data_IF_643675745869
#
_entry.id   IF_643675745869
#
_cell.length_a   1.000
_cell.length_b   1.000
_cell.length_c   1.000
_cell.angle_alpha   90.00
_cell.angle_beta   90.00
_cell.angle_gamma   90.00
#
_symmetry.space_group_name_H-M   'P 1'
#
loop_
_entity.id
_entity.type
_entity.pdbx_description
1 polymer ?
#
# COMPACT_ATOMS: atom_id res chain seq x y z
N UNK A 1 -37.22 1.08 -29.01
CA UNK A 1 -35.83 1.15 -27.90
C UNK A 1 -36.03 1.95 -26.87
N UNK A 2 -35.55 0.77 -25.81
CA UNK A 2 -35.75 1.36 -24.68
C UNK A 2 -34.69 2.13 -24.35
N UNK A 3 -34.58 3.47 -23.83
CA UNK A 3 -33.80 4.05 -23.17
C UNK A 3 -33.09 3.71 -21.51
N UNK A 4 -31.93 3.09 -21.65
CA UNK A 4 -31.05 2.43 -20.58
C UNK A 4 -30.05 3.54 -19.95
N UNK A 5 -30.29 4.65 -20.09
CA UNK A 5 -28.98 5.88 -19.46
C UNK A 5 -28.90 6.01 -18.03
N UNK A 6 -30.40 5.59 -17.34
CA UNK A 6 -30.35 5.85 -16.32
C UNK A 6 -29.76 4.77 -15.36
N UNK A 7 -29.55 3.17 -16.12
CA UNK A 7 -29.48 2.35 -15.19
C UNK A 7 -27.86 1.98 -15.54
N UNK A 8 -27.73 2.51 -16.30
CA UNK A 8 -26.49 2.74 -16.87
C UNK A 8 -25.52 3.57 -15.77
N UNK A 9 -25.93 5.17 -15.40
CA UNK A 9 -25.75 6.12 -14.34
C UNK A 9 -25.73 4.96 -13.14
N UNK A 10 -26.65 4.24 -13.19
CA UNK A 10 -27.02 3.84 -11.75
C UNK A 10 -26.04 2.84 -11.17
N UNK A 11 -25.74 1.87 -12.28
CA UNK A 11 -24.80 0.88 -12.03
C UNK A 11 -23.42 1.33 -11.43
N UNK A 12 -22.79 2.67 -12.60
CA UNK A 12 -21.77 3.61 -12.35
C UNK A 12 -21.22 3.34 -10.96
N UNK A 13 -22.23 4.64 -10.62
CA UNK A 13 -22.08 5.08 -9.53
C UNK A 13 -22.30 3.93 -8.27
N UNK A 14 -22.94 2.42 -8.50
CA UNK A 14 -22.59 1.63 -7.41
C UNK A 14 -21.55 0.89 -7.74
N UNK A 15 -20.63 0.69 -8.54
CA UNK A 15 -19.17 0.34 -9.06
C UNK A 15 -18.51 1.39 -8.09
N UNK A 16 -18.08 2.34 -8.57
CA UNK A 16 -17.57 3.36 -7.80
C UNK A 16 -17.68 3.57 -6.12
N UNK A 17 -18.92 3.33 -6.05
CA UNK A 17 -19.34 2.98 -3.90
C UNK A 17 -18.71 1.78 -3.76
N UNK A 18 -18.23 0.86 -4.44
CA UNK A 18 -17.77 -0.93 -3.99
C UNK A 18 -16.09 -0.56 -3.86
N UNK A 19 -15.83 0.00 -5.16
CA UNK A 19 -14.34 0.43 -5.63
C UNK A 19 -13.90 1.18 -3.98
N UNK A 20 -14.80 1.74 -3.86
CA UNK A 20 -14.05 3.21 -2.74
C UNK A 20 -14.06 2.77 -1.29
N UNK A 21 -15.50 1.58 -0.98
CA UNK A 21 -15.50 0.66 0.17
C UNK A 21 -14.48 0.03 -0.09
N UNK A 22 -14.06 -1.18 -0.88
CA UNK A 22 -12.62 -1.92 -1.30
C UNK A 22 -11.44 -1.37 -0.58
N UNK A 23 -11.05 0.36 -1.27
CA UNK A 23 -10.10 1.00 -0.84
C UNK A 23 -10.01 1.34 0.60
N UNK A 24 -10.84 1.53 0.81
CA UNK A 24 -11.15 2.14 2.55
C UNK A 24 -10.65 0.98 3.19
N UNK A 25 -11.32 -0.25 2.81
CA UNK A 25 -11.21 -1.12 3.92
C UNK A 25 -9.21 -1.92 3.59
N UNK A 26 -9.21 -2.13 2.25
CA UNK A 26 -7.28 -1.76 2.29
C UNK A 26 -6.82 -1.16 2.81
N UNK A 27 -7.10 -0.22 3.00
CA UNK A 27 -5.78 1.23 3.59
C UNK A 27 -6.11 1.26 5.26
N UNK A 28 -7.28 0.81 5.67
CA UNK A 28 -7.71 -0.20 7.59
C UNK A 28 -6.97 -0.71 7.98
N UNK A 29 -6.45 -2.11 7.04
CA UNK A 29 -6.03 -3.20 7.49
C UNK A 29 -4.41 -2.54 6.83
N UNK A 30 -3.73 -1.44 6.00
CA UNK A 30 -2.36 -1.17 5.76
C UNK A 30 -1.95 0.00 7.12
N UNK A 31 -2.61 0.15 7.38
CA UNK A 31 -2.76 1.62 8.37
C UNK A 31 -2.16 1.20 9.15
N UNK A 32 -1.67 0.15 10.34
CA UNK A 32 -1.19 -0.11 11.51
C UNK A 32 0.87 -0.20 11.12
N UNK A 33 0.68 -0.88 9.83
CA UNK A 33 2.05 -1.50 9.21
C UNK A 33 2.77 -0.08 8.64
N UNK A 34 2.18 0.75 7.89
CA UNK A 34 2.98 2.27 7.88
C UNK A 34 4.05 2.68 8.17
N UNK A 35 4.25 2.81 9.49
CA UNK A 35 5.08 3.36 10.21
C UNK A 35 6.23 2.14 10.46
N UNK A 36 5.68 1.01 10.88
CA UNK A 36 6.23 0.03 11.50
C UNK A 36 6.86 -0.94 10.93
N UNK A 37 6.28 -0.89 9.36
CA UNK A 37 7.44 -1.53 8.34
C UNK A 37 8.13 -0.17 7.84
N UNK A 38 7.88 1.03 7.38
CA UNK A 38 8.73 1.87 6.48
C UNK A 38 9.80 2.28 7.56
N UNK A 39 9.28 2.94 8.79
CA UNK A 39 10.05 3.74 9.18
C UNK A 39 11.02 3.07 10.72
N UNK A 40 10.48 2.02 11.12
CA UNK A 40 10.72 1.48 12.67
C UNK A 40 11.99 0.55 12.28
N UNK A 41 11.90 -0.38 11.14
CA UNK A 41 13.22 -1.00 10.70
C UNK A 41 14.32 -0.18 10.94
N UNK A 42 15.08 -0.40 11.78
CA UNK A 42 16.50 0.25 11.95
C UNK A 42 17.55 -1.26 11.06
N UNK A 43 17.10 -1.14 9.60
CA UNK A 43 18.03 -2.65 8.92
C UNK A 43 19.58 -1.97 8.83
N UNK A 44 20.38 -3.11 9.50
CA UNK A 44 21.55 -2.55 9.93
C UNK A 44 22.22 -3.29 8.39
N UNK A 45 22.43 -2.35 8.03
CA UNK A 45 23.73 -2.45 6.87
C UNK A 45 24.83 -2.73 7.40
N UNK A 46 25.76 -3.65 7.05
CA UNK A 46 26.96 -3.60 7.09
C UNK A 46 27.92 -5.46 8.01
N UNK A 47 26.63 -6.10 8.33
CA UNK A 47 26.96 -7.20 9.49
C UNK A 47 26.10 -8.38 9.19
N UNK A 48 25.31 -8.16 7.98
CA UNK A 48 24.75 -9.54 7.86
C UNK A 48 23.57 -8.99 6.25
N UNK A 49 23.53 -9.83 5.66
CA UNK A 49 22.37 -9.59 4.47
C UNK A 49 21.62 -9.09 4.86
N UNK A 50 20.67 -8.10 3.81
CA UNK A 50 19.72 -6.91 4.45
C UNK A 50 18.25 -7.89 4.39
N UNK A 51 17.82 -8.06 5.99
CA UNK A 51 17.21 -9.16 6.43
C UNK A 51 15.66 -8.03 5.81
N UNK A 52 14.13 -8.28 5.78
CA UNK A 52 13.24 -7.38 5.83
C UNK A 52 12.82 -7.72 7.28
N UNK A 53 12.24 -6.27 7.78
CA UNK A 53 11.22 -6.43 8.73
C UNK A 53 10.30 -7.29 9.45
N UNK A 54 10.19 -8.21 10.60
CA UNK A 54 9.12 -9.30 10.53
C UNK A 54 7.88 -7.76 10.19
N UNK A 55 7.50 -7.25 10.17
CA UNK A 55 6.37 -5.56 9.99
C UNK A 55 6.82 -5.89 8.49
N UNK A 56 7.97 -5.49 7.61
CA UNK A 56 7.62 -5.53 6.22
C UNK A 56 7.71 -6.82 5.71
N UNK A 57 7.63 -7.81 6.12
CA UNK A 57 7.01 -9.52 5.47
C UNK A 57 5.52 -9.51 5.94
N UNK A 58 4.82 -8.81 6.72
CA UNK A 58 3.40 -9.07 7.13
C UNK A 58 3.04 -8.16 6.04
N UNK A 59 3.64 -6.69 5.72
CA UNK A 59 2.71 -5.84 4.48
C UNK A 59 2.95 -6.43 3.40
N UNK A 60 4.17 -7.21 3.13
CA UNK A 60 4.42 -8.17 2.09
C UNK A 60 3.69 -8.75 1.55
N UNK A 61 3.11 -9.91 2.82
CA UNK A 61 1.99 -11.14 2.79
C UNK A 61 0.42 -10.35 2.59
N UNK A 62 0.54 -9.47 3.09
CA UNK A 62 -0.86 -8.85 2.65
C UNK A 62 -1.11 -8.38 1.74
N UNK A 63 -0.57 -7.31 1.34
CA UNK A 63 -0.81 -6.68 -0.19
C UNK A 63 -0.61 -8.09 -1.62
N UNK A 64 0.40 -9.17 -0.97
CA UNK A 64 0.49 -10.44 -1.97
C UNK A 64 -0.95 -11.38 -2.14
N UNK A 65 -1.75 -11.06 -0.32
CA UNK A 65 -3.05 -11.34 -0.28
C UNK A 65 -4.10 -10.57 -0.82
N UNK A 66 -4.09 -9.41 -1.33
CA UNK A 66 -4.97 -8.76 -2.04
C UNK A 66 -4.52 -8.67 -3.33
N UNK A 67 -3.52 -8.72 -4.06
CA UNK A 67 -3.61 -9.02 -5.49
C UNK A 67 -3.93 -10.37 -5.49
N UNK A 68 -3.81 -11.70 -5.01
CA UNK A 68 -4.15 -12.80 -5.38
C UNK A 68 -5.89 -12.37 -4.95
N UNK A 69 -6.25 -12.06 -4.07
CA UNK A 69 -7.87 -12.17 -4.15
C UNK A 69 -8.40 -11.27 -5.15
N UNK A 70 -7.80 -10.34 -5.64
CA UNK A 70 -8.67 -9.15 -6.69
C UNK A 70 -8.39 -9.86 -8.00
N UNK A 71 -7.28 -11.06 -8.09
CA UNK A 71 -6.79 -11.59 -9.51
C UNK A 71 -7.89 -13.01 -9.69
N UNK A 72 -8.07 -13.85 -8.08
CA UNK A 72 -9.00 -14.90 -8.24
C UNK A 72 -10.41 -14.64 -9.02
N UNK A 73 -10.93 -13.26 -7.97
CA UNK A 73 -12.00 -12.40 -8.55
C UNK A 73 -12.45 -11.99 -9.74
N UNK A 74 -11.09 -12.40 -10.79
CA UNK A 74 -11.25 -11.69 -12.09
C UNK A 74 -11.80 -9.55 -12.18
N UNK A 75 -11.18 -8.96 -11.24
CA UNK A 75 -10.87 -7.66 -11.14
C UNK A 75 -10.66 -7.48 -12.65
N UNK A 76 -10.58 -6.37 -13.09
CA UNK A 76 -9.74 -5.87 -14.03
C UNK A 76 -8.25 -5.23 -13.87
N UNK A 77 -7.50 -5.52 -14.65
CA UNK A 77 -6.35 -5.25 -14.39
C UNK A 77 -5.69 -4.07 -14.24
N UNK A 78 -6.68 -3.33 -14.69
CA UNK A 78 -6.37 -1.70 -14.91
C UNK A 78 -6.72 -0.96 -13.46
N UNK A 79 -7.84 -1.54 -13.06
CA UNK A 79 -8.65 -1.67 -11.81
C UNK A 79 -7.48 -2.15 -10.29
N UNK A 80 -7.29 -3.23 -10.90
CA UNK A 80 -6.00 -3.44 -9.59
C UNK A 80 -4.84 -2.40 -9.78
N UNK A 81 -4.32 -2.70 -10.70
CA UNK A 81 -3.39 -1.07 -10.84
C UNK A 81 -3.96 0.33 -10.24
N UNK A 82 -5.13 0.44 -10.33
CA UNK A 82 -5.69 1.45 -10.02
C UNK A 82 -5.55 1.67 -8.02
N UNK A 83 -6.01 0.23 -7.80
CA UNK A 83 -6.26 0.41 -6.30
C UNK A 83 -4.33 -0.02 -5.57
N UNK A 84 -3.40 -0.75 -6.43
CA UNK A 84 -2.46 -0.61 -5.69
C UNK A 84 -1.54 0.74 -5.97
N UNK A 85 -2.11 1.84 -6.43
CA UNK A 85 -1.25 2.99 -6.75
C UNK A 85 -1.50 4.09 -5.74
N UNK A 86 -2.91 3.19 -5.21
CA UNK A 86 -3.78 4.51 -3.90
C UNK A 86 -3.73 3.83 -2.78
N UNK A 87 -3.26 2.52 -2.94
CA UNK A 87 -2.60 1.67 -1.57
C UNK A 87 -1.45 2.43 -1.42
N UNK A 88 -0.22 2.81 -2.19
CA UNK A 88 1.00 2.68 -2.20
C UNK A 88 1.24 4.65 -1.68
N UNK A 89 0.30 5.18 -2.14
CA UNK A 89 0.59 6.71 -2.25
C UNK A 89 -0.11 6.09 -0.16
N UNK A 90 -1.15 6.30 -0.19
CA UNK A 90 -1.56 5.95 1.11
C UNK A 90 -0.31 5.54 2.84
N UNK A 91 0.34 4.63 2.25
CA UNK A 91 1.17 4.28 2.90
C UNK A 91 2.46 5.34 2.88
N UNK A 92 2.57 5.78 1.93
CA UNK A 92 3.87 6.49 1.48
C UNK A 92 3.16 7.98 2.66
N UNK A 93 2.05 8.16 2.49
CA UNK A 93 1.75 9.47 2.92
C UNK A 93 1.48 9.60 4.35
N UNK A 94 1.20 8.58 5.03
CA UNK A 94 0.60 8.00 6.44
C UNK A 94 2.34 7.71 7.21
N UNK A 95 3.40 7.13 6.42
CA UNK A 95 5.04 7.20 6.99
C UNK A 95 5.38 8.74 7.16
N UNK A 96 5.30 9.11 5.91
CA UNK A 96 5.62 11.07 6.03
C UNK A 96 4.68 11.83 6.64
N UNK A 97 3.84 11.52 7.35
CA UNK A 97 3.23 12.07 7.66
C UNK A 97 3.64 12.10 9.29
N UNK A 98 3.89 10.85 9.87
CA UNK A 98 4.66 10.53 11.04
C UNK A 98 6.00 10.95 11.47
N UNK A 99 6.77 10.38 10.36
CA UNK A 99 8.55 11.39 10.15
C UNK A 99 8.37 12.40 10.41
N UNK A 100 7.45 13.94 9.77
CA UNK A 100 7.11 15.23 10.14
C UNK A 100 6.88 15.50 11.32
N UNK A 101 6.08 14.38 12.23
CA UNK A 101 5.91 14.63 13.43
C UNK A 101 6.96 14.28 14.76
N UNK A 102 8.05 13.38 14.31
CA UNK A 102 8.98 13.01 15.10
C UNK A 102 10.45 14.19 14.43
N UNK A 103 10.77 14.60 15.08
CA UNK A 103 11.54 15.69 14.80
C UNK A 103 13.21 15.23 15.08
N UNK A 104 12.80 14.00 15.91
CA UNK A 104 14.05 13.21 16.05
C UNK A 104 14.47 12.19 14.76
N UNK A 105 13.95 12.12 13.98
CA UNK A 105 13.79 11.23 13.04
C UNK A 105 14.49 11.92 11.81
N UNK A 106 14.39 12.69 11.42
CA UNK A 106 15.39 14.05 10.30
C UNK A 106 16.75 13.38 10.03
N UNK A 107 17.48 12.26 10.29
CA UNK A 107 19.14 12.37 9.83
C UNK A 107 19.48 11.56 8.90
N UNK A 108 20.34 11.62 8.23
CA UNK A 108 20.95 10.97 6.99
C UNK A 108 20.96 9.63 6.77
N UNK A 109 21.38 8.68 8.28
CA UNK A 109 21.27 6.83 8.47
C UNK A 109 20.33 7.03 8.31
N UNK A 110 19.18 7.08 9.25
CA UNK A 110 17.40 6.95 8.60
C UNK A 110 17.06 7.07 8.19
N UNK A 111 17.06 7.99 6.81
CA UNK A 111 17.08 8.69 5.23
C UNK A 111 17.48 6.94 4.19
N UNK A 112 18.55 6.63 4.74
CA UNK A 112 19.36 5.14 3.84
C UNK A 112 18.51 3.83 4.25
N UNK A 113 18.18 4.09 5.88
CA UNK A 113 17.11 2.66 6.16
C UNK A 113 15.82 2.88 5.70
N UNK A 114 15.58 3.61 5.46
CA UNK A 114 13.88 4.36 4.95
C UNK A 114 14.08 3.71 3.39
N UNK A 115 14.95 4.09 2.61
CA UNK A 115 15.03 3.98 1.33
C UNK A 115 15.22 2.31 0.97
N UNK A 116 16.18 1.65 1.95
CA UNK A 116 16.33 -0.19 2.01
C UNK A 116 14.67 -0.58 1.82
N UNK A 117 13.70 0.10 3.20
CA UNK A 117 12.83 -0.53 3.52
C UNK A 117 11.58 -0.57 2.00
N UNK A 118 12.12 0.66 1.31
CA UNK A 118 11.26 1.05 0.13
C UNK A 118 11.41 0.09 -0.80
N UNK A 119 12.47 0.00 -1.03
CA UNK A 119 13.47 -1.03 -2.07
C UNK A 119 12.63 -2.70 -1.90
N UNK A 120 12.26 -2.77 -0.73
CA UNK A 120 11.34 -3.99 -0.86
C UNK A 120 10.03 -4.10 -1.16
N UNK A 121 9.18 -3.42 -0.75
CA UNK A 121 7.91 -2.55 -1.84
C UNK A 121 8.27 -2.57 -3.14
N UNK A 122 9.50 -1.85 -3.87
CA UNK A 122 10.01 -1.43 -5.19
C UNK A 122 9.29 -2.92 -5.62
N UNK A 123 10.49 -3.96 -5.03
CA UNK A 123 10.66 -4.92 -5.83
C UNK A 123 9.36 -6.18 -5.65
N UNK A 124 8.78 -5.93 -4.72
CA UNK A 124 7.58 -6.43 -4.68
C UNK A 124 6.08 -6.08 -5.93
N UNK A 125 6.33 -4.81 -6.04
CA UNK A 125 5.74 -4.24 -6.93
C UNK A 125 5.91 -4.19 -8.26
N UNK A 126 7.10 -4.78 -8.82
CA UNK A 126 8.15 -5.18 -10.07
C UNK A 126 7.47 -6.30 -10.27
#
# INVERSE_FOLDING_TARGET
NFDLSELHTLVSDKAIQIYQTVLTRMRELLAPLAVSAILENEAVMGISPPRSSPFMDILLQLLTTFNRTLNVHGVDPHLVGQLFMQLFYYLCANALNSLMDRRDCCHWSKGIKILCNLSYLEDWAR
#
